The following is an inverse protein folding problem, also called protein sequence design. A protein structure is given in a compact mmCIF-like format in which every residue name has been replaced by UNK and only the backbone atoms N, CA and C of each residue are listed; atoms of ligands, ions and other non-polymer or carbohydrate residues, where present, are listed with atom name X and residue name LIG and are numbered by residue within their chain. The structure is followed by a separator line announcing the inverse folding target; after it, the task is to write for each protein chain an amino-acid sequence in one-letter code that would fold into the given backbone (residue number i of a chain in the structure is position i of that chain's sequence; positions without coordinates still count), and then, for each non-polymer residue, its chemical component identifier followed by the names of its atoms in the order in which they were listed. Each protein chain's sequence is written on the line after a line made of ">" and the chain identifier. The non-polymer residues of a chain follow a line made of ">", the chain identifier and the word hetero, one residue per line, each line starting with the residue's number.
data_IF_273083994824
#
_entry.id   IF_273083994824
#
_cell.length_a   1.000
_cell.length_b   1.000
_cell.length_c   1.000
_cell.angle_alpha   90.00
_cell.angle_beta   90.00
_cell.angle_gamma   90.00
#
_symmetry.space_group_name_H-M   'P 1'
#
loop_
_entity.id
_entity.type
_entity.pdbx_description
1 polymer ?
#
# COMPACT_ATOMS: atom_id res chain seq x y z
N UNK A 1 -8.98 -1.42 -16.58
CA UNK A 1 -8.53 -0.25 -16.02
C UNK A 1 -7.78 0.26 -15.04
N UNK A 2 -7.48 1.03 -15.09
CA UNK A 2 -5.97 1.78 -14.15
C UNK A 2 -6.61 1.64 -12.65
N UNK A 3 -7.39 1.63 -12.31
CA UNK A 3 -7.58 1.26 -10.79
C UNK A 3 -7.90 -0.30 -10.17
N UNK A 4 -8.23 -1.17 -11.36
CA UNK A 4 -8.38 -2.69 -10.83
C UNK A 4 -6.66 -2.73 -11.01
N UNK A 5 -5.55 -1.75 -11.36
CA UNK A 5 -4.31 -2.09 -11.63
C UNK A 5 -3.79 -1.48 -9.56
N UNK A 6 -4.33 -0.67 -9.83
CA UNK A 6 -4.20 0.01 -8.15
C UNK A 6 -4.50 -1.00 -6.90
N UNK A 7 -5.68 -1.55 -7.28
CA UNK A 7 -6.27 -3.33 -6.21
C UNK A 7 -5.16 -3.93 -6.43
N UNK A 8 -4.46 -4.39 -7.81
CA UNK A 8 -3.65 -5.47 -7.96
C UNK A 8 -2.46 -4.73 -7.19
N UNK A 9 -1.83 -3.65 -7.14
CA UNK A 9 -0.58 -3.38 -6.49
C UNK A 9 -1.27 -3.65 -5.13
N UNK A 10 -2.11 -3.36 -4.15
CA UNK A 10 -2.45 -2.68 -2.79
C UNK A 10 -2.43 -4.54 -2.38
N UNK A 11 -2.77 -5.54 -3.39
CA UNK A 11 -2.68 -7.13 -3.10
C UNK A 11 -1.38 -7.19 -2.76
N UNK A 12 -0.63 -7.49 -3.88
CA UNK A 12 0.75 -7.84 -4.20
C UNK A 12 1.41 -6.95 -2.97
N UNK A 13 1.32 -5.72 -2.78
CA UNK A 13 1.90 -4.99 -1.45
C UNK A 13 1.49 -5.53 0.06
N UNK A 14 0.75 -5.60 0.18
CA UNK A 14 0.12 -6.68 1.44
C UNK A 14 0.65 -8.10 1.60
N UNK A 15 0.74 -9.01 0.46
CA UNK A 15 1.06 -10.37 0.20
C UNK A 15 3.06 -10.30 0.61
N UNK A 16 3.74 -9.48 -0.55
CA UNK A 16 5.37 -9.05 -0.39
C UNK A 16 5.21 -8.81 1.58
N UNK A 17 4.64 -7.57 1.83
CA UNK A 17 4.73 -7.00 3.40
C UNK A 17 4.44 -8.57 4.24
N UNK A 18 3.48 -9.17 4.18
CA UNK A 18 3.83 -10.39 5.22
C UNK A 18 4.68 -11.50 4.50
N UNK A 19 5.70 -11.67 3.38
CA UNK A 19 6.49 -12.40 3.27
C UNK A 19 7.72 -11.86 3.85
N UNK A 20 8.09 -10.78 4.11
CA UNK A 20 9.14 -9.24 4.58
C UNK A 20 8.63 -9.69 5.75
N UNK A 21 7.72 -9.74 6.45
CA UNK A 21 7.79 -10.21 8.09
C UNK A 21 8.38 -11.80 8.55
N UNK A 22 7.75 -12.67 7.65
CA UNK A 22 8.22 -14.28 7.77
C UNK A 22 9.62 -14.37 7.60
N UNK A 23 10.28 -13.46 6.78
CA UNK A 23 11.77 -13.56 6.65
C UNK A 23 12.52 -12.54 7.87
N UNK A 24 12.11 -11.88 8.49
CA UNK A 24 12.10 -11.06 9.53
C UNK A 24 12.10 -12.42 10.43
N UNK A 25 11.59 -13.18 10.91
CA UNK A 25 11.06 -13.78 12.10
C UNK A 25 11.97 -14.82 12.23
N UNK A 26 12.58 -15.37 10.47
CA UNK A 26 13.21 -16.40 9.95
C UNK A 26 14.36 -15.68 10.74
N UNK A 27 15.15 -14.58 10.31
CA UNK A 27 16.73 -13.62 10.62
C UNK A 27 16.52 -13.94 11.95
N UNK A 28 15.77 -13.09 12.66
CA UNK A 28 15.82 -13.09 14.19
C UNK A 28 16.13 -14.62 14.99
N UNK A 29 15.10 -15.37 14.52
CA UNK A 29 15.55 -16.86 14.73
C UNK A 29 17.44 -17.26 14.97
N UNK A 30 17.54 -17.27 13.52
CA UNK A 30 18.73 -17.71 12.79
C UNK A 30 19.81 -16.83 13.73
N UNK A 31 19.45 -15.35 14.28
CA UNK A 31 20.93 -14.59 14.69
C UNK A 31 21.08 -15.12 16.60
N UNK A 32 19.52 -15.68 16.96
CA UNK A 32 19.07 -15.60 18.11
C UNK A 32 19.70 -16.86 18.63
N UNK A 33 19.68 -17.76 17.08
CA UNK A 33 20.45 -19.36 17.65
C UNK A 33 22.20 -18.88 17.23
N UNK A 34 22.41 -18.31 16.00
CA UNK A 34 24.04 -17.64 16.57
C UNK A 34 25.01 -17.03 17.68
N UNK A 35 23.87 -15.93 18.44
CA UNK A 35 24.21 -15.51 19.58
C UNK A 35 24.42 -15.99 20.97
N UNK A 36 23.43 -17.27 20.77
CA UNK A 36 23.75 -18.23 22.15
C UNK A 36 24.68 -19.55 21.96
N UNK A 37 24.53 -20.21 20.91
CA UNK A 37 25.35 -21.58 20.25
C UNK A 37 26.06 -21.23 19.14
N UNK A 38 27.10 -19.54 19.35
CA UNK A 38 28.07 -19.78 17.84
C UNK A 38 29.08 -21.18 17.82
N UNK A 39 29.10 -21.95 18.52
CA UNK A 39 30.53 -23.19 18.23
C UNK A 39 29.38 -24.10 17.54
N UNK A 40 27.61 -24.02 17.88
CA UNK A 40 26.97 -25.10 17.18
C UNK A 40 26.12 -24.05 15.92
N UNK A 41 26.67 -23.04 15.37
CA UNK A 41 26.13 -22.45 14.55
C UNK A 41 26.77 -22.79 12.79
N UNK A 42 26.48 -23.52 12.49
CA UNK A 42 27.17 -24.13 10.99
C UNK A 42 26.85 -23.62 10.25
N UNK A 43 28.03 -23.90 9.11
CA UNK A 43 27.99 -22.94 7.97
C UNK A 43 27.22 -23.01 7.04
N UNK A 44 25.95 -23.99 6.99
CA UNK A 44 24.91 -24.31 6.35
C UNK A 44 23.53 -22.92 6.94
N UNK A 45 24.07 -22.95 8.65
CA UNK A 45 22.71 -22.10 8.85
C UNK A 45 23.78 -20.61 8.46
N UNK A 46 24.96 -20.00 8.15
CA UNK A 46 24.90 -18.94 8.44
C UNK A 46 25.07 -18.23 6.55
N UNK A 47 25.19 -19.59 5.36
CA UNK A 47 24.39 -19.67 4.35
C UNK A 47 23.27 -19.00 4.44
N UNK A 48 22.15 -19.60 5.10
CA UNK A 48 20.54 -19.41 5.08
C UNK A 48 19.98 -18.47 5.57
N UNK A 49 21.28 -17.58 6.65
CA UNK A 49 20.94 -16.58 7.27
C UNK A 49 21.27 -15.05 6.12
N UNK A 50 22.43 -15.31 5.46
CA UNK A 50 23.02 -14.27 4.44
C UNK A 50 21.95 -14.28 3.11
N UNK A 51 21.01 -15.78 2.84
CA UNK A 51 20.57 -15.92 1.97
C UNK A 51 19.24 -15.20 1.86
N UNK A 52 18.80 -15.41 3.52
CA UNK A 52 17.71 -14.59 3.95
C UNK A 52 17.56 -13.47 4.18
N UNK A 53 18.81 -12.89 4.50
CA UNK A 53 19.36 -11.30 4.88
C UNK A 53 19.42 -10.59 3.18
N UNK A 54 19.45 -11.21 1.92
CA UNK A 54 19.71 -11.16 0.38
C UNK A 54 18.25 -11.12 -0.01
N UNK A 55 17.42 -11.90 0.04
CA UNK A 55 15.98 -12.11 0.35
C UNK A 55 14.59 -10.82 0.55
N UNK A 56 15.59 -10.61 1.89
CA UNK A 56 14.50 -9.47 2.71
C UNK A 56 14.71 -7.96 1.53
N UNK A 57 16.00 -7.20 1.51
CA UNK A 57 16.46 -6.40 0.68
C UNK A 57 15.74 -6.81 -0.59
N UNK A 58 16.22 -7.93 -1.24
CA UNK A 58 15.06 -8.21 -2.50
C UNK A 58 13.63 -7.18 -2.68
N UNK A 59 12.81 -7.95 -1.75
CA UNK A 59 11.64 -7.77 -0.98
C UNK A 59 11.50 -6.55 -0.74
N UNK A 60 12.10 -5.51 -0.13
CA UNK A 60 12.37 -4.53 0.44
C UNK A 60 12.19 -3.60 -1.13
N UNK A 61 12.82 -3.28 -1.92
CA UNK A 61 13.49 -3.10 -3.41
C UNK A 61 11.65 -3.35 -3.74
N UNK A 62 11.56 -4.35 -4.20
CA UNK A 62 10.48 -4.71 -4.71
C UNK A 62 9.20 -3.64 -4.22
N UNK A 63 8.79 -3.76 -3.15
CA UNK A 63 8.22 -3.17 -2.17
C UNK A 63 7.83 -1.84 -2.29
N UNK A 64 9.04 -1.43 -2.53
CA UNK A 64 9.67 0.48 -2.92
C UNK A 64 8.85 0.59 -4.04
N UNK A 65 9.45 -0.31 -5.63
CA UNK A 65 8.68 -0.01 -6.60
C UNK A 65 7.80 0.01 -6.84
N UNK A 66 6.80 -1.02 -6.42
CA UNK A 66 5.13 -1.15 -6.59
C UNK A 66 4.96 0.19 -5.59
N UNK A 67 5.35 0.69 -4.48
CA UNK A 67 4.68 2.08 -4.12
C UNK A 67 4.77 3.11 -5.23
N UNK A 68 5.81 2.88 -5.57
CA UNK A 68 6.51 4.00 -6.51
C UNK A 68 5.16 3.80 -7.76
N UNK A 69 5.00 2.83 -8.38
CA UNK A 69 3.83 2.69 -9.22
C UNK A 69 3.11 3.17 -8.87
N UNK A 70 2.44 2.33 -7.88
CA UNK A 70 1.03 3.00 -7.15
C UNK A 70 0.68 4.82 -7.30
N UNK A 71 1.99 5.11 -7.12
CA UNK A 71 2.01 6.24 -6.87
C UNK A 71 1.44 7.30 -8.10
N UNK A 72 2.54 6.53 -9.06
CA UNK A 72 2.33 7.36 -10.05
C UNK A 72 1.15 7.06 -11.32
N UNK A 73 0.62 5.79 -11.23
CA UNK A 73 -0.55 5.41 -11.82
C UNK A 73 -2.04 6.27 -10.68
N UNK A 74 -1.84 6.92 -9.59
CA UNK A 74 -2.36 7.55 -8.46
C UNK A 74 -2.46 9.14 -9.27
N UNK A 75 -1.31 9.61 -9.24
CA UNK A 75 -1.00 10.96 -10.03
C UNK A 75 -1.69 11.02 -11.39
N UNK A 76 -1.69 9.81 -12.07
CA UNK A 76 -2.04 9.79 -13.59
C UNK A 76 -3.69 10.34 -13.67
N UNK A 77 -4.50 9.14 -12.27
CA UNK A 77 -6.02 9.71 -12.40
C UNK A 77 -6.33 10.66 -11.75
N UNK A 78 -5.44 11.69 -10.49
CA UNK A 78 -5.93 12.91 -10.42
C UNK A 78 -5.74 14.11 -11.52
N UNK A 79 -4.16 13.77 -12.54
CA UNK A 79 -4.03 14.62 -13.81
C UNK A 79 -4.79 14.45 -14.34
N UNK A 80 -6.03 13.65 -14.82
CA UNK A 80 -6.85 13.09 -16.05
C UNK A 80 -8.53 13.51 -15.48
N UNK A 81 -8.41 13.79 -14.55
CA UNK A 81 -9.71 14.18 -13.43
C UNK A 81 -9.78 15.93 -12.71
N UNK A 82 -9.87 16.63 -13.83
CA UNK A 82 -10.48 18.20 -13.64
C UNK A 82 -11.23 18.21 -12.92
N UNK A 83 -11.55 19.11 -12.01
CA UNK A 83 -12.43 19.23 -11.17
C UNK A 83 -13.37 18.16 -9.99
N UNK A 84 -12.34 16.81 -9.78
CA UNK A 84 -13.00 15.82 -8.80
C UNK A 84 -12.07 15.72 -7.42
N UNK A 85 -12.47 15.46 -6.41
CA UNK A 85 -11.71 15.02 -5.37
C UNK A 85 -11.67 13.55 -5.12
N UNK A 86 -10.02 13.11 -5.33
CA UNK A 86 -10.14 11.39 -5.47
C UNK A 86 -9.67 10.72 -4.07
N UNK A 87 -10.56 10.33 -3.16
CA UNK A 87 -9.79 9.82 -2.12
C UNK A 87 -8.77 8.08 -2.85
N UNK A 88 -7.48 8.23 -2.86
CA UNK A 88 -7.10 6.75 -2.55
C UNK A 88 -7.15 5.82 -1.73
N UNK A 89 -7.33 6.24 -0.53
CA UNK A 89 -8.15 5.09 0.52
C UNK A 89 -9.18 4.96 0.84
N UNK A 90 -9.81 5.71 1.82
CA UNK A 90 -11.24 5.98 2.22
C UNK A 90 -11.75 7.49 2.46
N UNK A 91 -12.59 7.18 2.26
CA UNK A 91 -13.36 8.69 3.24
C UNK A 91 -14.11 7.81 4.24
N UNK A 92 -13.68 8.75 5.44
CA UNK A 92 -14.52 8.29 7.16
C UNK A 92 -15.44 9.21 7.38
N UNK A 93 -16.52 8.48 8.05
CA UNK A 93 -17.99 8.80 8.49
C UNK A 93 -17.47 10.43 9.43
N UNK A 94 -18.22 11.62 9.18
CA UNK A 94 -17.83 12.81 9.72
C UNK A 94 -16.81 13.45 9.15
N UNK A 95 -16.62 13.24 7.73
CA UNK A 95 -15.58 14.21 6.70
C UNK A 95 -16.51 14.87 6.02
N UNK A 96 -16.60 16.64 6.06
CA UNK A 96 -16.92 16.92 5.10
C UNK A 96 -16.53 17.46 4.00
N UNK A 97 -17.12 17.11 2.93
CA UNK A 97 -16.45 17.93 1.68
C UNK A 97 -16.75 18.58 0.82
N UNK A 98 -16.35 20.19 1.06
CA UNK A 98 -16.76 21.29 0.27
C UNK A 98 -16.03 21.39 -1.01
N UNK A 99 -16.96 20.97 -2.11
CA UNK A 99 -16.33 21.45 -3.73
C UNK A 99 -17.30 22.99 -3.96
N UNK A 100 -16.31 23.83 -4.32
CA UNK A 100 -16.70 25.21 -4.66
C UNK A 100 -17.49 25.95 -3.10
N UNK A 101 -17.71 27.02 -2.96
CA UNK A 101 -18.16 27.74 -1.64
C UNK A 101 -19.73 27.25 -1.56
N UNK A 102 -20.32 26.56 -2.09
CA UNK A 102 -21.72 26.23 -2.25
C UNK A 102 -22.21 24.83 -1.93
N UNK A 103 -21.12 24.11 -2.51
CA UNK A 103 -21.59 22.35 -2.28
C UNK A 103 -20.93 21.87 -1.48
N UNK A 104 -21.53 20.94 -0.46
CA UNK A 104 -21.15 20.61 0.85
C UNK A 104 -21.72 18.90 0.96
N UNK A 105 -20.76 18.13 1.34
CA UNK A 105 -21.47 16.81 1.19
C UNK A 105 -20.92 16.20 2.52
N UNK A 106 -21.83 16.00 2.98
CA UNK A 106 -21.01 14.97 4.42
C UNK A 106 -20.90 13.62 4.43
N UNK A 107 -19.88 12.88 4.35
CA UNK A 107 -19.71 11.45 4.63
C UNK A 107 -20.59 10.94 5.81
N UNK A 108 -21.21 9.71 5.65
CA UNK A 108 -21.71 8.95 6.44
C UNK A 108 -21.89 7.75 6.90
N UNK A 109 -20.56 7.33 5.78
CA UNK A 109 -20.38 5.70 5.41
C UNK A 109 -18.95 5.89 5.19
N UNK A 110 -18.24 4.87 5.71
CA UNK A 110 -16.37 4.67 5.28
C UNK A 110 -16.97 4.05 4.16
N UNK A 111 -16.21 5.30 2.98
CA UNK A 111 -16.28 5.62 1.58
C UNK A 111 -15.35 4.43 1.30
N UNK A 112 -14.61 3.64 0.59
CA UNK A 112 -13.31 2.75 0.03
C UNK A 112 -13.35 3.60 -1.45
N UNK A 113 -11.85 3.84 -2.02
CA UNK A 113 -11.53 4.19 -2.97
C UNK A 113 -12.69 4.64 -3.79
N UNK A 114 -13.53 5.88 -3.93
CA UNK A 114 -14.39 6.50 -4.81
C UNK A 114 -13.81 7.96 -5.13
N UNK A 115 -14.58 8.59 -6.22
CA UNK A 115 -14.27 9.75 -6.73
C UNK A 115 -15.43 10.29 -5.99
N UNK A 116 -15.39 11.86 -5.80
CA UNK A 116 -16.12 12.57 -5.50
C UNK A 116 -16.16 13.84 -6.45
N UNK A 117 -17.52 14.04 -6.90
CA UNK A 117 -17.09 15.34 -8.25
C UNK A 117 -18.77 15.83 -8.10
N UNK A 118 -18.59 16.84 -8.74
CA UNK A 118 -19.90 17.77 -9.90
C UNK A 118 -20.87 17.30 -10.30
N UNK A 119 -21.72 16.60 -10.20
CA UNK A 119 -22.94 15.93 -11.39
C UNK A 119 -23.61 16.17 -11.32
N UNK A 120 -24.86 17.07 -12.38
CA UNK A 120 -26.13 17.49 -12.40
C UNK A 120 -26.41 18.23 -11.09
N UNK A 121 -25.08 19.22 -10.65
CA UNK A 121 -25.31 20.54 -9.71
C UNK A 121 -25.39 19.71 -8.47
N UNK A 122 -25.06 18.88 -8.11
CA UNK A 122 -25.06 18.12 -7.03
C UNK A 122 -23.44 17.22 -6.63
N UNK A 123 -22.95 17.14 -5.50
CA UNK A 123 -21.67 16.61 -5.09
C UNK A 123 -22.26 14.83 -5.05
N UNK A 124 -21.47 14.10 -5.78
CA UNK A 124 -21.95 12.76 -6.06
C UNK A 124 -20.57 11.75 -5.73
N UNK A 125 -21.08 10.51 -4.96
CA UNK A 125 -19.85 9.81 -5.16
C UNK A 125 -19.86 8.77 -6.24
N UNK A 126 -18.41 8.97 -7.28
CA UNK A 126 -18.63 8.77 -8.66
C UNK A 126 -17.31 7.23 -8.23
N UNK A 127 -18.08 6.41 -9.03
CA UNK A 127 -17.02 4.97 -8.84
C UNK A 127 -16.18 5.62 -9.51
N UNK A 128 -14.95 4.56 -9.26
CA UNK A 128 -13.24 4.85 -9.94
C UNK A 128 -13.54 3.62 -10.58
#
# INVERSE_FOLDING_TARGET
>A
MKEQEIIRIDAEVNQTTEYIQKIVISIDTLNNLKFKNPQKFSAAQEQILQKSIATKETLNAKLAELNEQKTMLCNEIVSSQKGKVVALNAFYPGVFITIRKHFKYDIKDTIKCSAIGISDGDIRILPI
#
